data_IF_743323679474
#
_entry.id   IF_743323679474
#
_cell.length_a   1.000
_cell.length_b   1.000
_cell.length_c   1.000
_cell.angle_alpha   90.00
_cell.angle_beta   90.00
_cell.angle_gamma   90.00
#
_symmetry.space_group_name_H-M   'P 1'
#
loop_
_entity.id
_entity.type
_entity.pdbx_description
1 polymer ?
#
# COMPACT_ATOMS: atom_id res chain seq x y z
N UNK A 1 16.54 34.05 31.56
CA UNK A 1 16.28 34.00 30.04
C UNK A 1 16.25 32.56 29.88
N UNK A 2 15.19 31.81 28.99
CA UNK A 2 14.51 30.63 28.84
C UNK A 2 14.56 30.73 27.68
N UNK A 3 15.99 29.39 27.89
CA UNK A 3 15.98 28.82 26.27
C UNK A 3 15.10 28.07 25.64
N UNK A 4 14.12 27.75 25.87
CA UNK A 4 13.09 26.75 25.03
C UNK A 4 14.21 26.27 23.81
N UNK A 5 14.23 24.55 24.50
CA UNK A 5 14.94 23.21 23.47
C UNK A 5 13.64 22.55 22.98
N UNK A 6 14.27 22.80 21.39
CA UNK A 6 12.69 22.34 20.64
C UNK A 6 13.39 21.08 20.39
N UNK A 7 12.59 19.99 20.96
CA UNK A 7 12.52 18.49 20.65
C UNK A 7 12.69 18.96 19.37
N UNK A 8 13.67 18.20 18.66
CA UNK A 8 13.76 17.42 17.32
C UNK A 8 13.13 16.33 17.60
N UNK A 9 11.73 15.56 16.92
CA UNK A 9 11.78 14.26 17.03
C UNK A 9 13.01 13.50 16.54
N UNK A 10 13.59 12.54 17.54
CA UNK A 10 14.51 11.31 17.44
C UNK A 10 14.10 10.73 16.32
N UNK A 11 15.27 10.19 15.43
CA UNK A 11 14.61 9.26 14.25
C UNK A 11 14.57 8.14 14.61
N UNK A 12 14.25 7.45 15.92
CA UNK A 12 13.51 6.21 16.57
C UNK A 12 12.42 6.44 15.98
N UNK A 13 11.27 7.32 15.98
CA UNK A 13 9.90 7.19 15.37
C UNK A 13 9.91 6.18 14.02
N UNK A 14 10.86 6.14 13.45
CA UNK A 14 10.96 4.75 11.94
C UNK A 14 10.81 3.81 12.56
N UNK A 15 9.38 3.62 13.37
CA UNK A 15 8.92 2.03 13.08
C UNK A 15 8.96 1.83 11.69
N UNK A 16 9.44 0.94 11.22
CA UNK A 16 9.42 0.14 9.94
C UNK A 16 8.06 -0.61 9.76
N UNK A 17 6.99 0.90 9.28
CA UNK A 17 5.93 0.53 8.72
C UNK A 17 6.19 0.16 7.51
N UNK A 18 6.02 -1.02 7.11
CA UNK A 18 5.50 -1.73 5.91
C UNK A 18 4.52 -0.99 5.10
N UNK A 19 5.83 -0.02 4.41
CA UNK A 19 4.98 1.16 3.70
C UNK A 19 5.52 0.68 1.93
N UNK A 20 4.42 0.02 1.92
CA UNK A 20 4.26 -0.62 0.41
C UNK A 20 4.21 0.52 -0.82
N UNK A 21 3.75 2.20 -0.44
CA UNK A 21 4.08 3.49 -1.25
C UNK A 21 3.25 4.00 -0.97
N UNK A 22 2.91 5.29 -1.75
CA UNK A 22 1.58 5.71 -1.93
C UNK A 22 0.94 5.49 -2.90
N UNK A 23 -0.03 4.69 -3.00
CA UNK A 23 -0.92 3.73 -3.39
C UNK A 23 -2.20 4.12 -3.00
N UNK A 24 -3.76 4.08 -3.73
CA UNK A 24 -4.85 4.01 -3.33
C UNK A 24 -5.55 2.42 -4.28
N UNK A 25 -6.11 1.92 -3.60
CA UNK A 25 -6.48 0.69 -3.73
C UNK A 25 -8.04 0.73 -3.72
N UNK A 26 -8.67 0.35 -4.87
CA UNK A 26 -10.28 0.67 -5.00
C UNK A 26 -10.91 -0.90 -5.58
N UNK A 27 -11.84 -1.52 -4.49
CA UNK A 27 -12.54 -2.93 -5.45
C UNK A 27 -13.21 -2.57 -6.53
N UNK A 28 -12.89 -3.34 -7.61
CA UNK A 28 -13.99 -2.73 -8.53
C UNK A 28 -14.88 -4.30 -9.12
N UNK A 29 -14.96 -5.47 -7.91
CA UNK A 29 -16.05 -6.41 -8.28
C UNK A 29 -15.17 -7.43 -8.26
N UNK A 30 -15.74 -8.72 -8.74
CA UNK A 30 -15.67 -9.98 -8.96
C UNK A 30 -13.93 -10.53 -8.69
N UNK A 31 -13.52 -10.14 -7.59
CA UNK A 31 -12.48 -10.49 -6.60
C UNK A 31 -10.98 -10.08 -7.87
N UNK A 32 -11.52 -8.50 -8.19
CA UNK A 32 -10.70 -7.81 -8.95
C UNK A 32 -10.26 -6.31 -8.12
N UNK A 33 -9.09 -5.95 -7.84
CA UNK A 33 -8.84 -4.21 -7.24
C UNK A 33 -7.90 -3.89 -8.19
N UNK A 34 -8.32 -2.26 -8.45
CA UNK A 34 -7.44 -1.38 -8.89
C UNK A 34 -6.43 -1.04 -8.06
N UNK A 35 -5.54 -0.57 -8.49
CA UNK A 35 -4.02 -0.08 -7.75
C UNK A 35 -3.44 0.96 -8.71
N UNK A 36 -3.78 1.93 -7.54
CA UNK A 36 -3.05 3.51 -8.77
C UNK A 36 -2.08 3.42 -7.48
N UNK A 37 -0.81 4.00 -8.23
CA UNK A 37 0.71 4.66 -8.07
C UNK A 37 0.00 6.21 -7.89
N UNK A 38 0.21 6.50 -6.84
CA UNK A 38 -0.04 8.02 -6.86
C UNK A 38 1.69 8.73 -7.28
N UNK A 39 2.48 8.06 -7.12
CA UNK A 39 4.02 8.61 -7.89
C UNK A 39 4.13 9.10 -8.97
N UNK A 40 3.51 8.16 -9.95
CA UNK A 40 3.97 7.81 -11.30
C UNK A 40 2.29 8.00 -11.98
N UNK A 41 0.96 8.51 -11.17
CA UNK A 41 -0.08 8.31 -11.70
C UNK A 41 -0.43 6.57 -12.76
N UNK A 42 0.34 5.57 -12.23
CA UNK A 42 -0.30 4.32 -12.98
C UNK A 42 -0.90 3.53 -12.67
N UNK A 43 -2.26 2.93 -12.99
CA UNK A 43 -2.92 2.21 -12.34
C UNK A 43 -2.53 0.78 -13.17
N UNK A 44 -2.79 -0.29 -12.02
CA UNK A 44 -2.55 -1.72 -12.05
C UNK A 44 -3.78 -2.29 -11.78
N UNK A 45 -3.80 -3.37 -12.30
CA UNK A 45 -5.14 -4.30 -12.03
C UNK A 45 -4.76 -5.69 -11.14
N UNK A 46 -5.72 -6.22 -10.07
CA UNK A 46 -4.80 -7.31 -8.97
C UNK A 46 -5.89 -7.79 -8.99
N UNK A 47 -5.70 -9.38 -9.74
CA UNK A 47 -7.28 -10.23 -9.56
C UNK A 47 -6.99 -11.33 -8.16
N UNK A 48 -7.44 -11.84 -8.05
CA UNK A 48 -7.54 -12.77 -7.07
C UNK A 48 -8.24 -14.54 -8.07
N UNK A 49 -6.89 -15.18 -8.41
CA UNK A 49 -7.17 -15.99 -9.06
C UNK A 49 -6.59 -17.43 -8.10
N UNK A 50 -7.55 -18.52 -8.05
CA UNK A 50 -6.82 -19.95 -7.52
C UNK A 50 -6.48 -19.91 -6.21
N UNK A 51 -6.80 -18.11 -4.87
CA UNK A 51 -5.92 -18.18 -3.91
C UNK A 51 -5.33 -17.56 -3.93
N UNK A 52 -4.58 -16.68 -5.34
CA UNK A 52 -3.60 -15.95 -5.47
C UNK A 52 -3.91 -14.77 -6.22
N UNK A 53 -3.22 -13.75 -5.72
CA UNK A 53 -2.83 -12.61 -6.32
C UNK A 53 -2.23 -12.04 -7.76
N UNK A 54 -2.60 -12.21 -8.38
CA UNK A 54 -2.56 -12.17 -9.81
C UNK A 54 -2.21 -10.30 -9.94
N UNK A 55 -0.99 -9.61 -10.87
CA UNK A 55 -0.96 -8.14 -10.83
C UNK A 55 -0.79 -7.89 -12.20
N UNK A 56 -1.26 -6.98 -12.88
CA UNK A 56 -0.71 -6.63 -14.90
C UNK A 56 0.58 -5.81 -14.52
N UNK A 57 1.03 -5.60 -13.45
CA UNK A 57 2.14 -4.64 -13.44
C UNK A 57 3.19 -5.14 -14.36
N UNK A 58 4.27 -4.39 -14.90
CA UNK A 58 5.18 -4.96 -15.53
C UNK A 58 6.33 -5.74 -14.69
N UNK A 59 6.42 -5.68 -12.98
CA UNK A 59 7.25 -6.15 -12.48
C UNK A 59 6.85 -7.68 -12.08
N UNK A 60 5.63 -7.79 -11.84
CA UNK A 60 4.96 -9.14 -11.66
C UNK A 60 4.77 -10.43 -13.05
N UNK A 61 4.95 -9.36 -14.26
CA UNK A 61 4.80 -10.08 -15.63
C UNK A 61 6.60 -10.45 -15.75
N UNK A 62 7.24 -9.95 -14.95
CA UNK A 62 8.59 -10.23 -15.42
C UNK A 62 9.26 -11.39 -14.24
N UNK A 63 8.64 -11.10 -13.37
CA UNK A 63 8.75 -12.38 -12.04
C UNK A 63 7.83 -13.69 -12.41
N UNK A 64 6.98 -13.57 -12.86
CA UNK A 64 6.37 -14.31 -13.09
C UNK A 64 6.72 -15.76 -13.73
N UNK A 65 7.80 -14.95 -15.09
CA UNK A 65 9.00 -15.01 -15.74
C UNK A 65 10.30 -16.34 -15.32
N UNK A 66 10.54 -15.96 -14.12
CA UNK A 66 12.09 -15.83 -13.42
C UNK A 66 11.67 -16.11 -12.46
N UNK A 67 10.70 -16.34 -11.48
CA UNK A 67 11.06 -16.57 -10.02
C UNK A 67 9.40 -17.00 -9.30
N UNK A 68 9.26 -17.01 -7.81
CA UNK A 68 8.08 -17.34 -7.00
C UNK A 68 7.04 -16.00 -7.14
N UNK A 69 6.11 -16.58 -7.46
CA UNK A 69 4.76 -15.36 -7.98
C UNK A 69 4.63 -14.45 -7.08
N UNK A 70 5.05 -14.17 -5.46
CA UNK A 70 4.78 -13.85 -4.29
C UNK A 70 5.51 -12.22 -4.12
N UNK A 71 6.06 -11.31 -5.27
CA UNK A 71 6.95 -10.46 -4.59
C UNK A 71 6.17 -9.12 -5.79
N UNK A 72 5.26 -8.82 -6.09
CA UNK A 72 4.78 -7.73 -6.15
C UNK A 72 4.07 -6.94 -5.22
N UNK A 73 4.70 -5.81 -5.29
CA UNK A 73 4.44 -4.91 -4.06
C UNK A 73 2.94 -4.01 -3.91
N UNK A 74 1.98 -4.55 -5.71
CA UNK A 74 0.61 -4.00 -5.67
C UNK A 74 -0.42 -5.53 -5.15
N UNK A 75 0.45 -6.63 -5.32
CA UNK A 75 -0.24 -8.02 -4.79
C UNK A 75 -0.34 -7.82 -3.25
N UNK A 76 0.47 -7.60 -2.60
CA UNK A 76 1.06 -7.75 -1.14
C UNK A 76 0.10 -6.47 -0.92
N UNK A 77 0.27 -5.62 -1.39
CA UNK A 77 -0.77 -4.44 -1.12
C UNK A 77 -2.16 -4.72 -1.23
N UNK A 78 -2.76 -5.43 -1.81
CA UNK A 78 -4.35 -5.82 -1.96
C UNK A 78 -4.19 -7.11 -0.81
N UNK A 79 -3.47 -7.63 -1.12
CA UNK A 79 -3.80 -8.64 -0.07
C UNK A 79 -3.66 -8.37 1.78
N UNK A 80 -2.50 -7.36 2.10
CA UNK A 80 -3.03 -6.71 3.20
C UNK A 80 -3.99 -5.58 3.05
N UNK A 81 -4.61 -5.06 2.33
CA UNK A 81 -6.36 -3.96 2.63
C UNK A 81 -7.08 -5.41 2.46
N UNK A 82 -7.12 -6.61 2.29
CA UNK A 82 -8.09 -7.65 2.12
C UNK A 82 -8.24 -8.68 3.58
N UNK A 83 -7.03 -8.30 3.95
CA UNK A 83 -6.98 -8.66 5.33
C UNK A 83 -6.99 -7.37 6.41
N UNK A 84 -7.65 -6.38 5.80
CA UNK A 84 -7.63 -4.79 6.92
C UNK A 84 -6.97 -4.79 7.70
N UNK A 85 -5.12 -5.16 7.03
CA UNK A 85 -3.99 -4.62 7.72
C UNK A 85 -3.49 -3.14 7.42
N UNK A 86 -4.13 -2.47 6.17
CA UNK A 86 -3.96 -1.34 5.93
C UNK A 86 -5.25 -0.81 5.05
N UNK A 87 -5.42 0.57 4.95
CA UNK A 87 -6.20 1.20 4.74
C UNK A 87 -5.98 1.42 3.31
N UNK A 88 -7.10 1.11 2.41
CA UNK A 88 -7.34 1.30 0.93
C UNK A 88 -6.76 1.90 0.59
N UNK A 89 -7.13 3.33 1.07
CA UNK A 89 -6.67 4.69 0.76
C UNK A 89 -5.26 5.13 0.40
N UNK A 90 -4.32 4.96 1.49
CA UNK A 90 -3.27 5.48 2.18
C UNK A 90 -2.53 4.29 2.15
N UNK A 91 -2.86 2.84 2.37
CA UNK A 91 -1.90 1.68 2.54
C UNK A 91 -1.10 1.71 3.47
N UNK A 92 -1.90 2.71 4.89
CA UNK A 92 -0.99 2.15 6.13
C UNK A 92 -1.80 1.72 6.67
N UNK A 93 -1.11 0.71 7.97
CA UNK A 93 -1.90 0.07 8.95
C UNK A 93 -2.76 1.13 10.22
N UNK A 94 -2.14 2.77 10.06
CA UNK A 94 -3.09 3.85 10.32
C UNK A 94 -3.13 4.60 9.46
N UNK A 95 -4.62 5.26 9.35
CA UNK A 95 -4.77 6.23 8.74
C UNK A 95 -3.93 7.91 8.81
N UNK A 96 -3.00 8.07 7.87
CA UNK A 96 -2.30 9.43 8.02
C UNK A 96 -3.70 10.67 8.19
N UNK A 97 -3.43 11.78 9.13
CA UNK A 97 -3.77 13.12 8.92
C UNK A 97 -4.56 13.59 7.74
N UNK A 98 -3.81 12.95 6.68
CA UNK A 98 -4.52 13.48 4.86
C UNK A 98 -4.96 12.45 4.67
N UNK A 99 -5.31 11.24 5.06
CA UNK A 99 -6.23 10.66 4.36
C UNK A 99 -7.69 10.62 4.55
N UNK A 100 -8.36 10.77 3.05
CA UNK A 100 -9.74 10.96 3.08
C UNK A 100 -11.05 10.04 3.82
N UNK A 101 -9.88 8.54 3.96
CA UNK A 101 -11.09 7.98 5.08
C UNK A 101 -10.75 7.92 6.63
N UNK A 102 -9.91 9.04 6.90
CA UNK A 102 -9.44 9.12 8.32
C UNK A 102 -10.88 10.27 8.80
N UNK A 103 -11.99 9.83 9.11
CA UNK A 103 -13.31 10.28 9.86
C UNK A 103 -12.60 10.89 11.23
N UNK A 104 -12.25 12.76 11.38
CA UNK A 104 -11.76 12.77 12.42
C UNK A 104 -12.85 12.90 13.37
N UNK A 105 -12.82 11.96 14.45
CA UNK A 105 -13.17 11.85 15.50
C UNK A 105 -12.50 12.80 16.77
#
# INVERSE_FOLDING_TARGET
>A
MSTQSRSFPTAEATRRRAFYGSFAVAFVGAAEWEVESRASGTEYRVMLRDGRFECDCPSYNYDVIHGPRDHCKHSRCVAAVVNDEVCPHCTMPRCRPSCPNRSDS
#
